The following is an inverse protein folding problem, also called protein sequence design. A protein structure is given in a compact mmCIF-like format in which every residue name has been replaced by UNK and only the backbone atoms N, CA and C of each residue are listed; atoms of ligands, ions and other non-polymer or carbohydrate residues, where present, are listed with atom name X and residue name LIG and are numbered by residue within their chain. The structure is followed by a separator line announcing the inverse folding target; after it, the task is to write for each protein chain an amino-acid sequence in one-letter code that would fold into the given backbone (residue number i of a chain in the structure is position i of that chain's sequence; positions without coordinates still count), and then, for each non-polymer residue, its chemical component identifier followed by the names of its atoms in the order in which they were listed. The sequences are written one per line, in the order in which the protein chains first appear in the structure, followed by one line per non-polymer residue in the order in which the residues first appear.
data_IF_840175213724
#
_entry.id   IF_840175213724
#
_cell.length_a   1.000
_cell.length_b   1.000
_cell.length_c   1.000
_cell.angle_alpha   90.00
_cell.angle_beta   90.00
_cell.angle_gamma   90.00
#
_symmetry.space_group_name_H-M   'P 1'
#
loop_
_entity.id
_entity.type
_entity.pdbx_description
1 polymer ?
#
# COMPACT_ATOMS: atom_id res chain seq x y z
N UNK A 1 42.91 2.89 37.38
CA UNK A 1 42.18 3.87 36.86
C UNK A 1 41.73 3.10 35.72
N UNK A 2 40.43 3.06 35.43
CA UNK A 2 39.30 2.92 34.16
C UNK A 2 38.40 2.17 34.55
N UNK A 3 37.04 2.48 34.76
CA UNK A 3 36.74 1.95 34.34
C UNK A 3 35.69 1.62 32.71
N UNK A 4 36.05 0.07 32.70
CA UNK A 4 35.56 -0.38 31.00
C UNK A 4 33.85 0.11 31.24
N UNK A 5 33.87 1.08 30.62
CA UNK A 5 32.03 1.22 30.38
C UNK A 5 31.37 0.37 29.58
N UNK A 6 30.41 -0.40 30.02
CA UNK A 6 29.85 -1.43 28.94
C UNK A 6 28.89 -0.64 27.93
N UNK A 7 29.15 -0.37 26.72
CA UNK A 7 28.85 -0.15 25.77
C UNK A 7 28.20 -0.47 25.03
N UNK A 8 26.87 -1.56 25.30
CA UNK A 8 25.99 -2.58 25.15
C UNK A 8 24.51 -1.87 25.52
N UNK A 9 24.02 -0.70 25.24
CA UNK A 9 22.75 0.05 25.57
C UNK A 9 22.29 0.57 24.84
N UNK A 10 22.52 0.93 23.48
CA UNK A 10 22.05 1.50 22.71
C UNK A 10 20.89 0.87 21.17
N UNK A 11 20.94 -0.12 20.87
CA UNK A 11 20.71 -1.32 19.78
C UNK A 11 19.06 -1.36 19.66
N UNK A 12 18.35 -1.16 20.98
CA UNK A 12 16.84 -1.33 21.14
C UNK A 12 16.46 -0.20 21.10
N UNK A 13 16.88 1.14 21.42
CA UNK A 13 16.01 2.62 21.65
C UNK A 13 15.37 2.48 20.63
N UNK A 14 16.14 2.52 19.54
CA UNK A 14 15.81 3.16 18.26
C UNK A 14 14.48 2.78 17.39
N UNK A 15 14.54 1.04 17.61
CA UNK A 15 13.28 0.28 17.54
C UNK A 15 12.09 0.84 18.18
N UNK A 16 12.11 0.55 19.16
CA UNK A 16 10.87 1.04 19.95
C UNK A 16 10.63 2.48 19.84
N UNK A 17 11.50 3.90 19.16
CA UNK A 17 10.69 5.17 19.04
C UNK A 17 10.06 5.04 17.30
N UNK A 18 10.06 3.36 16.75
CA UNK A 18 10.04 3.45 15.54
C UNK A 18 8.50 2.48 15.28
N UNK A 19 8.75 1.68 16.43
CA UNK A 19 7.11 1.18 16.68
C UNK A 19 6.14 2.02 16.59
N UNK A 20 5.85 2.97 17.64
CA UNK A 20 4.57 3.44 17.38
C UNK A 20 4.12 4.32 15.57
N UNK A 21 5.42 4.79 15.05
CA UNK A 21 5.04 5.39 13.68
C UNK A 21 4.97 4.23 12.74
N UNK A 22 4.95 2.62 12.75
CA UNK A 22 5.03 1.61 12.05
C UNK A 22 3.84 0.97 12.27
N UNK A 23 3.33 1.28 13.86
CA UNK A 23 1.64 0.77 13.96
C UNK A 23 0.63 1.79 13.43
N UNK A 24 1.36 3.25 13.50
CA UNK A 24 -0.08 4.38 12.82
C UNK A 24 0.31 3.76 11.14
N UNK A 25 1.26 3.55 10.52
CA UNK A 25 1.32 3.08 8.87
C UNK A 25 0.66 2.21 8.82
N UNK A 26 0.54 0.95 9.84
CA UNK A 26 -0.43 -0.13 9.66
C UNK A 26 -1.78 0.16 9.96
N UNK A 27 -2.34 0.75 11.03
CA UNK A 27 -3.36 1.34 10.86
C UNK A 27 -4.14 1.96 9.97
N UNK A 28 -3.48 2.89 9.38
CA UNK A 28 -4.10 3.89 8.75
C UNK A 28 -3.92 3.80 7.05
N UNK A 29 -2.46 3.19 6.74
CA UNK A 29 -2.16 2.94 5.26
C UNK A 29 -2.35 1.41 4.85
N UNK A 30 -1.99 0.31 5.26
CA UNK A 30 -1.91 -1.04 5.13
C UNK A 30 -3.43 -1.57 5.09
N UNK A 31 -4.07 -1.25 6.16
CA UNK A 31 -5.52 -1.70 6.65
C UNK A 31 -6.40 -1.55 5.22
N UNK A 32 -6.37 -0.34 5.30
CA UNK A 32 -7.15 0.28 4.08
C UNK A 32 -6.64 0.19 2.60
N UNK A 33 -5.52 0.26 2.70
CA UNK A 33 -4.95 -0.37 1.36
C UNK A 33 -5.57 -1.94 0.85
N UNK A 34 -5.40 -2.66 2.36
CA UNK A 34 -5.82 -3.99 1.76
C UNK A 34 -7.44 -4.08 2.23
N UNK A 35 -8.08 -3.70 2.43
CA UNK A 35 -9.65 -3.90 1.75
C UNK A 35 -9.67 -2.94 0.15
N UNK A 36 -9.33 -2.06 -0.15
CA UNK A 36 -8.99 -1.40 -1.42
C UNK A 36 -8.83 -2.85 -2.28
N UNK A 37 -7.35 -3.76 -2.22
CA UNK A 37 -6.94 -4.55 -3.21
C UNK A 37 -8.59 -5.73 -3.09
N UNK A 38 -9.03 -6.18 -1.64
CA UNK A 38 -9.97 -6.99 -1.60
C UNK A 38 -11.11 -6.44 -2.93
N UNK A 39 -10.96 -5.72 -2.46
CA UNK A 39 -12.77 -4.89 -3.74
C UNK A 39 -11.72 -4.70 -5.10
N UNK A 40 -10.64 -4.80 -5.03
CA UNK A 40 -9.97 -4.89 -6.46
C UNK A 40 -9.98 -6.07 -7.12
N UNK A 41 -9.66 -7.19 -6.17
CA UNK A 41 -10.13 -8.63 -6.51
C UNK A 41 -11.61 -9.41 -6.45
N UNK A 42 -12.63 -8.71 -5.87
CA UNK A 42 -14.01 -8.86 -6.41
C UNK A 42 -15.00 -8.37 -7.79
N UNK A 43 -15.30 -9.50 -7.45
CA UNK A 43 -16.41 -9.08 -8.49
C UNK A 43 -17.96 -8.33 -7.66
N UNK A 44 -18.86 -7.13 -8.42
CA UNK A 44 -19.74 -6.62 -8.12
C UNK A 44 -21.06 -7.02 -8.88
N UNK A 45 -21.73 -8.26 -8.14
CA UNK A 45 -23.20 -8.76 -8.75
C UNK A 45 -23.84 -7.42 -9.21
N UNK A 46 -24.28 -6.65 -8.04
CA UNK A 46 -25.10 -5.44 -8.20
C UNK A 46 -24.41 -4.34 -8.79
N UNK A 47 -24.96 -3.26 -9.57
CA UNK A 47 -24.36 -2.48 -9.11
C UNK A 47 -24.55 -1.16 -7.99
N UNK A 48 -26.13 -1.35 -7.37
CA UNK A 48 -26.60 -0.65 -6.60
C UNK A 48 -26.50 -1.29 -5.14
N UNK A 49 -26.15 -2.26 -4.90
CA UNK A 49 -26.14 -2.54 -3.62
C UNK A 49 -24.68 -2.63 -3.10
N UNK A 50 -24.37 -2.22 -2.43
CA UNK A 50 -22.93 -2.32 -1.65
C UNK A 50 -21.69 -3.68 -0.94
N UNK A 51 -22.34 -4.71 -2.23
CA UNK A 51 -22.33 -5.79 -1.50
C UNK A 51 -20.92 -6.89 -2.93
N UNK A 52 -20.00 -7.05 -2.05
CA UNK A 52 -18.50 -7.37 -2.90
C UNK A 52 -18.61 -9.00 -2.35
N UNK A 53 -18.38 -9.65 -3.68
CA UNK A 53 -18.10 -11.03 -3.63
C UNK A 53 -16.44 -11.10 -4.28
N UNK A 54 -15.58 -11.79 -3.41
CA UNK A 54 -14.36 -12.05 -3.40
C UNK A 54 -14.33 -13.72 -4.31
N UNK A 55 -13.70 -12.94 -5.47
CA UNK A 55 -13.96 -14.03 -6.55
C UNK A 55 -12.27 -14.63 -6.90
N UNK A 56 -11.55 -13.10 -6.67
CA UNK A 56 -10.31 -13.37 -6.85
C UNK A 56 -10.13 -13.11 -8.70
N UNK A 57 -10.95 -12.29 -9.58
CA UNK A 57 -11.11 -11.51 -10.46
C UNK A 57 -9.63 -11.00 -11.05
N UNK A 58 -8.50 -11.84 -11.47
CA UNK A 58 -7.53 -11.08 -11.60
C UNK A 58 -7.68 -10.11 -13.03
N UNK A 59 -8.64 -10.28 -14.15
CA UNK A 59 -8.93 -9.59 -15.31
C UNK A 59 -9.27 -8.38 -14.90
N UNK A 60 -9.69 -7.99 -13.78
CA UNK A 60 -10.19 -6.67 -13.11
C UNK A 60 -8.99 -5.89 -13.55
N UNK A 61 -7.65 -5.89 -13.06
CA UNK A 61 -6.30 -5.07 -13.17
C UNK A 61 -5.99 -5.05 -14.94
N UNK A 62 -6.64 -6.03 -15.93
CA UNK A 62 -6.48 -6.21 -17.20
C UNK A 62 -7.09 -5.10 -18.12
N UNK A 63 -8.19 -5.55 -17.66
CA UNK A 63 -9.52 -4.55 -18.03
C UNK A 63 -8.93 -3.01 -18.10
N UNK A 64 -8.74 -2.78 -16.84
CA UNK A 64 -8.58 -1.56 -16.41
C UNK A 64 -7.35 -1.24 -17.13
N UNK A 65 -6.63 -1.78 -16.96
CA UNK A 65 -4.96 -1.37 -18.30
C UNK A 65 -5.54 -0.99 -19.40
N UNK A 66 -6.77 -1.75 -19.89
CA UNK A 66 -6.74 -1.78 -21.45
C UNK A 66 -7.84 -0.56 -21.46
N UNK A 67 -8.86 -0.25 -20.84
CA UNK A 67 -9.71 0.86 -20.46
C UNK A 67 -8.85 2.02 -20.78
N UNK A 68 -7.96 2.30 -19.80
CA UNK A 68 -7.52 3.76 -19.82
C UNK A 68 -5.75 3.26 -19.76
N UNK A 69 -5.50 3.19 -21.26
CA UNK A 69 -4.49 3.05 -21.89
C UNK A 69 -4.26 4.27 -22.46
N UNK A 70 -4.84 4.95 -22.95
CA UNK A 70 -4.56 6.01 -23.40
C UNK A 70 -3.78 7.07 -22.25
N UNK A 71 -4.61 7.51 -21.16
CA UNK A 71 -4.60 8.50 -20.27
C UNK A 71 -3.25 8.02 -19.62
N UNK A 72 -3.17 6.91 -19.49
CA UNK A 72 -1.74 6.06 -18.73
C UNK A 72 -0.39 6.19 -19.63
N UNK A 73 -0.98 6.27 -20.90
CA UNK A 73 0.50 6.71 -21.62
C UNK A 73 0.75 8.49 -22.00
N UNK A 74 -0.21 9.19 -22.14
CA UNK A 74 -0.14 10.54 -21.91
C UNK A 74 0.61 10.87 -20.02
N UNK A 75 -0.17 10.21 -19.35
CA UNK A 75 0.50 10.81 -18.00
C UNK A 75 2.25 10.08 -18.29
N UNK A 76 2.61 9.01 -18.39
CA UNK A 76 4.12 9.13 -18.48
C UNK A 76 4.45 9.78 -19.46
N UNK A 77 3.95 10.40 -20.61
CA UNK A 77 4.74 11.27 -21.56
C UNK A 77 4.66 12.86 -21.06
N UNK A 78 4.17 12.95 -19.86
CA UNK A 78 3.94 14.42 -19.48
C UNK A 78 5.05 13.96 -18.09
N UNK A 79 4.97 13.30 -17.24
CA UNK A 79 6.18 13.18 -16.46
C UNK A 79 7.63 13.00 -17.11
N UNK A 80 7.96 12.22 -17.92
CA UNK A 80 8.96 12.24 -18.84
C UNK A 80 9.57 13.85 -19.23
N UNK A 81 8.83 14.24 -19.72
CA UNK A 81 8.81 15.92 -20.77
C UNK A 81 9.25 16.75 -18.97
N UNK A 82 8.24 16.61 -18.08
CA UNK A 82 8.56 17.16 -16.78
C UNK A 82 9.64 17.20 -16.36
N UNK A 83 10.55 15.75 -16.12
CA UNK A 83 11.44 15.45 -15.27
C UNK A 83 12.96 15.49 -16.16
#
# INVERSE_FOLDING_TARGET
MAAEGTLRKGRKAPYGLLTPGMLWLVLFFLVPMWTLLRIALSEKPNAFLPDYELTWRWSNFSHAIDRFQPELVRSFAYAGIAT
#
